data_IF_374716333528
#
_entry.id   IF_374716333528
#
_cell.length_a   1.000
_cell.length_b   1.000
_cell.length_c   1.000
_cell.angle_alpha   90.00
_cell.angle_beta   90.00
_cell.angle_gamma   90.00
#
_symmetry.space_group_name_H-M   'P 1'
#
loop_
_entity.id
_entity.type
_entity.pdbx_description
1 polymer ?
#
# COMPACT_ATOMS: atom_id res chain seq x y z
N UNK A 1 -10.33 7.58 -20.19
CA UNK A 1 -9.67 6.94 -19.29
C UNK A 1 -8.56 7.22 -20.30
N UNK A 2 -6.70 7.71 -19.56
CA UNK A 2 -5.38 7.46 -20.54
C UNK A 2 -5.47 5.55 -20.66
N UNK A 3 -4.83 5.94 -22.04
CA UNK A 3 -4.58 4.43 -22.84
C UNK A 3 -3.81 3.50 -21.57
N UNK A 4 -4.03 2.48 -21.17
CA UNK A 4 -2.68 2.08 -20.35
C UNK A 4 -2.03 1.18 -21.63
N UNK A 5 -1.11 1.20 -21.38
CA UNK A 5 0.24 0.75 -22.42
C UNK A 5 1.47 -0.42 -21.41
N UNK A 6 1.23 -1.42 -21.71
CA UNK A 6 2.44 -2.18 -21.01
C UNK A 6 2.88 -3.05 -22.11
N UNK A 7 4.18 -3.83 -21.52
CA UNK A 7 4.92 -4.62 -22.21
C UNK A 7 5.42 -5.95 -21.33
N UNK A 8 5.26 -6.86 -21.03
CA UNK A 8 5.96 -7.78 -20.42
C UNK A 8 6.10 -7.73 -18.77
N UNK A 9 4.84 -7.36 -18.47
CA UNK A 9 5.13 -6.92 -16.93
C UNK A 9 4.93 -8.05 -16.05
N UNK A 10 6.27 -8.44 -15.30
CA UNK A 10 5.72 -9.64 -14.29
C UNK A 10 4.67 -8.87 -13.08
N UNK A 11 3.71 -10.20 -13.16
CA UNK A 11 3.52 -10.33 -11.60
C UNK A 11 4.82 -10.05 -10.80
N UNK A 12 5.08 -8.71 -9.78
CA UNK A 12 5.66 -9.08 -8.74
C UNK A 12 5.04 -9.31 -7.11
N UNK A 13 6.07 -9.67 -6.16
CA UNK A 13 5.32 -9.79 -4.63
C UNK A 13 4.91 -8.13 -4.28
N UNK A 14 5.32 -7.33 -4.60
CA UNK A 14 4.54 -6.42 -3.82
C UNK A 14 3.54 -5.80 -4.73
N UNK A 15 2.72 -6.08 -5.46
CA UNK A 15 1.33 -6.63 -6.40
C UNK A 15 0.36 -7.20 -5.89
N UNK A 16 1.02 -8.11 -5.61
CA UNK A 16 0.48 -9.44 -4.85
C UNK A 16 0.37 -9.84 -3.26
N UNK A 17 1.49 -9.22 -2.27
CA UNK A 17 1.41 -10.01 -0.89
C UNK A 17 1.96 -8.65 -0.04
N UNK A 18 2.25 -7.83 -0.90
CA UNK A 18 2.06 -6.43 0.00
C UNK A 18 1.32 -5.31 0.51
N UNK A 19 1.14 -4.22 1.36
CA UNK A 19 0.36 -3.65 1.54
C UNK A 19 0.48 -2.42 0.62
N UNK A 20 -0.91 -1.79 -0.08
CA UNK A 20 -0.54 -0.63 -0.38
C UNK A 20 -0.02 0.47 -0.39
N UNK A 21 -0.99 1.00 1.28
CA UNK A 21 -1.32 2.03 2.00
C UNK A 21 -0.67 1.53 3.35
N UNK A 22 0.38 0.74 3.84
CA UNK A 22 1.25 0.62 4.93
C UNK A 22 2.46 -0.53 4.86
N UNK A 23 3.30 -0.55 5.95
CA UNK A 23 3.92 -1.72 5.64
C UNK A 23 3.30 -2.98 6.02
N UNK A 24 4.46 -4.01 5.19
CA UNK A 24 4.42 -4.92 4.92
C UNK A 24 3.71 -5.44 4.23
N UNK A 25 3.68 -7.48 4.86
CA UNK A 25 2.72 -8.06 3.94
C UNK A 25 0.76 -7.95 4.24
N UNK A 26 0.13 -8.31 3.18
CA UNK A 26 -1.14 -8.00 3.60
C UNK A 26 -1.65 -9.07 4.33
N UNK A 27 -1.55 -10.11 4.84
CA UNK A 27 -1.47 -11.28 5.95
C UNK A 27 -1.28 -11.11 7.38
N UNK A 28 -0.44 -9.95 7.84
CA UNK A 28 0.62 -9.49 8.65
C UNK A 28 -0.45 -7.90 9.13
N UNK A 29 -1.49 -7.80 10.14
CA UNK A 29 -1.43 -7.31 10.86
C UNK A 29 -1.98 -6.97 11.89
N UNK A 30 -1.90 -5.96 12.99
CA UNK A 30 -2.47 -5.86 14.30
C UNK A 30 -4.07 -5.73 14.30
N UNK A 31 -4.54 -6.81 15.17
CA UNK A 31 -6.22 -7.00 15.10
C UNK A 31 -6.27 -6.84 16.52
N UNK A 32 -7.77 -7.32 16.59
CA UNK A 32 -8.44 -7.33 18.22
C UNK A 32 -9.09 -8.68 18.17
N UNK A 33 -8.84 -9.39 19.06
CA UNK A 33 -9.77 -10.58 19.37
C UNK A 33 -11.09 -10.24 19.36
N UNK A 34 -12.22 -11.23 19.91
CA UNK A 34 -13.50 -10.70 20.64
C UNK A 34 -13.73 -10.43 21.37
N UNK A 35 -12.39 -10.86 22.29
CA UNK A 35 -12.55 -9.95 23.61
C UNK A 35 -11.63 -8.77 23.70
N UNK A 36 -11.31 -8.47 22.50
CA UNK A 36 -10.21 -7.23 22.20
C UNK A 36 -9.14 -7.37 22.96
N UNK A 37 -8.37 -8.37 22.77
CA UNK A 37 -6.97 -8.79 22.77
C UNK A 37 -6.17 -8.06 21.81
N UNK A 38 -5.16 -7.73 21.79
CA UNK A 38 -4.45 -7.18 20.34
C UNK A 38 -3.70 -8.71 20.00
N UNK A 39 -3.44 -9.38 18.84
CA UNK A 39 -2.61 -10.03 18.35
C UNK A 39 -2.39 -9.48 16.47
N UNK A 40 -0.87 -10.75 16.07
CA UNK A 40 -0.52 -10.15 15.39
C UNK A 40 -1.61 -11.59 14.57
N UNK A 41 -2.20 -11.05 12.98
CA UNK A 41 -2.36 -12.25 11.99
C UNK A 41 -1.63 -12.66 11.51
N UNK A 42 -1.78 -13.80 10.68
CA UNK A 42 -0.47 -14.69 9.81
C UNK A 42 -0.21 -15.54 10.64
N UNK A 43 0.98 -15.83 10.02
CA UNK A 43 1.65 -17.19 10.47
C UNK A 43 3.29 -16.89 10.21
N UNK A 44 3.65 -15.35 9.62
CA UNK A 44 4.81 -14.98 9.14
C UNK A 44 6.24 -14.86 10.37
N UNK A 45 5.77 -14.30 11.44
CA UNK A 45 6.34 -14.32 12.12
C UNK A 45 6.30 -14.99 13.57
N UNK A 46 7.10 -15.45 14.41
CA UNK A 46 7.28 -16.26 15.55
C UNK A 46 5.80 -15.65 16.83
N UNK A 47 5.80 -14.08 16.53
CA UNK A 47 4.21 -13.42 17.22
C UNK A 47 3.07 -13.64 16.50
N UNK A 48 3.13 -13.91 15.25
CA UNK A 48 1.99 -14.18 14.66
C UNK A 48 0.99 -15.11 15.39
N UNK A 49 -0.78 -15.20 15.52
CA UNK A 49 -1.17 -15.46 16.04
C UNK A 49 -1.18 -15.99 18.22
N UNK A 50 -0.22 -15.12 18.58
CA UNK A 50 0.15 -15.00 20.14
C UNK A 50 -0.45 -13.92 20.12
N UNK A 51 -1.18 -13.72 21.44
CA UNK A 51 -2.20 -12.84 22.28
C UNK A 51 -1.54 -11.96 22.71
N UNK A 52 -1.26 -10.48 23.05
CA UNK A 52 -0.61 -9.33 23.35
C UNK A 52 -1.40 -8.98 24.57
N UNK A 53 -1.84 -9.70 25.51
CA UNK A 53 -2.84 -9.00 26.51
C UNK A 53 -2.30 -7.88 26.90
N UNK A 54 -1.55 -7.02 27.03
CA UNK A 54 -0.94 -6.26 28.23
C UNK A 54 -0.33 -4.84 26.75
N UNK A 55 -0.65 -5.06 25.51
CA UNK A 55 -0.54 -4.31 24.79
C UNK A 55 -1.65 -2.63 24.38
N UNK A 56 -2.61 -3.31 24.46
CA UNK A 56 -3.93 -2.51 24.40
C UNK A 56 -3.73 -1.77 25.78
N UNK A 57 -3.98 -2.33 26.79
CA UNK A 57 -3.85 -1.40 28.30
C UNK A 57 -2.51 -0.63 28.49
N UNK A 58 -1.50 -1.10 27.79
CA UNK A 58 -0.41 0.18 28.23
C UNK A 58 -0.34 1.18 26.67
N UNK A 59 -1.03 1.26 25.82
CA UNK A 59 -1.36 2.14 24.71
C UNK A 59 -2.56 3.02 25.85
N UNK A 60 -3.71 2.36 26.40
CA UNK A 60 -4.63 3.20 26.38
C UNK A 60 -4.59 4.06 27.66
N UNK A 61 -3.18 3.32 29.04
CA UNK A 61 -2.85 3.94 30.00
C UNK A 61 -2.00 5.23 29.39
N UNK A 62 -0.91 4.95 28.18
CA UNK A 62 -0.07 6.03 28.10
C UNK A 62 -0.12 7.04 26.89
N UNK A 63 -0.66 6.43 26.21
CA UNK A 63 -1.31 7.10 24.64
C UNK A 63 -2.95 7.48 24.65
N UNK A 64 -3.20 7.37 25.37
CA UNK A 64 -5.22 7.85 25.80
C UNK A 64 -5.67 7.45 24.84
N UNK A 65 -5.09 5.88 24.21
CA UNK A 65 -5.97 5.39 22.74
C UNK A 65 -7.65 5.73 23.11
N UNK A 66 -8.64 5.27 22.52
CA UNK A 66 -9.91 4.54 22.50
C UNK A 66 -10.07 4.40 21.43
N UNK A 67 -10.43 2.53 21.75
CA UNK A 67 -10.88 1.56 20.57
C UNK A 67 -12.20 1.95 19.78
N UNK A 68 -12.62 2.51 20.49
CA UNK A 68 -14.13 2.52 19.84
C UNK A 68 -13.98 3.70 18.29
N UNK A 69 -13.27 4.56 18.82
CA UNK A 69 -12.40 5.66 17.69
C UNK A 69 -11.67 5.08 16.59
N UNK A 70 -12.39 4.73 15.58
CA UNK A 70 -11.44 4.42 14.66
C UNK A 70 -11.69 5.47 13.65
N UNK A 71 -10.58 5.51 12.41
CA UNK A 71 -10.24 6.01 11.08
C UNK A 71 -10.26 5.32 10.41
N UNK A 72 -11.19 4.79 9.66
CA UNK A 72 -10.84 3.64 8.41
C UNK A 72 -9.70 4.40 7.54
N UNK A 73 -9.07 3.57 6.75
CA UNK A 73 -8.41 4.53 5.01
C UNK A 73 -9.33 4.50 3.98
N UNK A 74 -9.00 5.29 3.69
CA UNK A 74 -9.75 4.85 1.98
C UNK A 74 -9.55 3.69 1.20
N UNK A 75 -10.28 3.40 0.09
CA UNK A 75 -9.74 2.23 -0.38
C UNK A 75 -9.17 2.44 -1.46
N UNK A 76 -8.07 1.92 -2.25
CA UNK A 76 -7.39 2.26 -3.26
C UNK A 76 -8.62 2.81 -4.76
N UNK A 77 -9.40 1.93 -5.08
CA UNK A 77 -10.37 2.42 -5.97
C UNK A 77 -10.65 4.32 -5.92
N UNK A 78 -10.23 4.93 -4.68
CA UNK A 78 -11.08 5.79 -4.19
C UNK A 78 -9.75 6.99 -3.74
N UNK A 79 -8.71 6.66 -4.51
CA UNK A 79 -7.63 7.55 -4.45
C UNK A 79 -7.30 8.18 -5.50
N UNK A 80 -7.07 9.57 -5.97
CA UNK A 80 -7.40 9.88 -7.39
C UNK A 80 -5.69 9.74 -7.89
N UNK A 81 -5.60 9.29 -8.57
CA UNK A 81 -4.22 8.97 -9.55
C UNK A 81 -4.02 10.00 -10.60
N UNK A 82 -3.06 10.60 -10.66
CA UNK A 82 -2.76 11.45 -11.52
C UNK A 82 -2.75 10.64 -13.00
N UNK A 83 -3.16 10.97 -14.19
CA UNK A 83 -2.93 10.66 -15.50
C UNK A 83 -1.46 10.54 -15.84
N UNK A 84 -0.74 9.44 -16.72
CA UNK A 84 0.32 9.31 -17.12
C UNK A 84 0.51 10.41 -18.22
N UNK A 85 1.75 10.94 -18.44
CA UNK A 85 2.18 11.34 -19.94
C UNK A 85 3.15 10.98 -20.41
N UNK A 86 2.45 10.53 -21.73
CA UNK A 86 2.99 9.45 -22.17
C UNK A 86 4.11 10.26 -23.46
N UNK A 87 5.22 9.82 -24.00
CA UNK A 87 6.01 9.97 -24.74
C UNK A 87 5.62 8.80 -25.59
N UNK A 88 5.47 8.79 -27.18
CA UNK A 88 4.87 7.55 -27.76
C UNK A 88 6.30 7.28 -28.48
N UNK A 89 7.20 7.93 -28.62
CA UNK A 89 8.66 7.49 -29.57
C UNK A 89 9.27 6.40 -28.55
N UNK A 90 9.54 6.97 -27.16
CA UNK A 90 10.13 6.37 -26.04
C UNK A 90 9.32 5.04 -25.41
N UNK A 91 8.32 5.36 -25.85
CA UNK A 91 7.60 3.73 -25.37
C UNK A 91 7.60 2.78 -26.26
N UNK A 92 7.48 3.37 -27.86
CA UNK A 92 7.75 2.35 -29.10
C UNK A 92 9.14 1.70 -29.29
N UNK A 93 10.24 2.92 -28.62
CA UNK A 93 11.83 2.16 -28.10
C UNK A 93 11.69 1.33 -27.19
N UNK A 94 11.23 1.54 -26.06
CA UNK A 94 10.85 0.34 -24.73
C UNK A 94 10.88 -1.12 -25.23
N UNK A 95 9.42 -0.72 -26.08
CA UNK A 95 8.63 -2.18 -26.50
C UNK A 95 9.90 -2.84 -27.70
N UNK A 96 10.33 -1.91 -28.96
CA UNK A 96 11.15 -2.83 -29.79
C UNK A 96 12.54 -3.43 -28.79
N UNK A 97 12.94 -2.70 -27.85
CA UNK A 97 13.98 -2.88 -27.24
C UNK A 97 14.10 -4.18 -26.29
N UNK A 98 12.53 -4.71 -25.85
CA UNK A 98 12.12 -5.92 -25.33
C UNK A 98 12.45 -5.74 -23.82
N UNK A 99 12.06 -4.35 -23.51
CA UNK A 99 12.40 -3.58 -22.01
C UNK A 99 11.17 -3.62 -21.58
N UNK A 100 10.44 -4.46 -20.39
CA UNK A 100 9.28 -4.31 -19.36
C UNK A 100 8.95 -3.38 -19.10
N UNK A 101 7.66 -2.48 -19.36
CA UNK A 101 7.38 -1.47 -18.73
C UNK A 101 5.59 -1.64 -18.31
N UNK A 102 5.25 -0.60 -17.57
CA UNK A 102 3.57 -0.57 -17.44
C UNK A 102 3.55 1.25 -17.26
N UNK A 103 2.45 1.89 -17.81
CA UNK A 103 2.04 3.03 -17.27
C UNK A 103 0.66 2.95 -16.22
N UNK A 104 0.42 1.85 -15.98
CA UNK A 104 -0.77 1.59 -15.55
C UNK A 104 -1.01 1.88 -13.90
N UNK A 105 -1.72 2.73 -13.17
CA UNK A 105 -1.97 3.54 -12.23
C UNK A 105 -1.69 3.24 -11.14
N UNK A 106 -1.65 1.69 -10.61
CA UNK A 106 -1.29 0.78 -9.50
C UNK A 106 -0.15 0.77 -9.66
N UNK A 107 0.79 0.34 -10.56
CA UNK A 107 2.54 0.18 -10.69
C UNK A 107 3.10 1.57 -10.32
N UNK A 108 2.56 2.73 -10.61
CA UNK A 108 3.05 4.04 -10.61
C UNK A 108 3.43 4.08 -9.02
N UNK A 109 1.68 4.16 -8.74
CA UNK A 109 1.46 4.58 -7.42
C UNK A 109 2.23 3.84 -6.38
N UNK A 110 2.37 2.52 -6.58
CA UNK A 110 2.96 1.52 -5.24
C UNK A 110 4.74 2.07 -5.31
N UNK A 111 4.98 2.61 -6.60
CA UNK A 111 6.59 3.19 -6.38
C UNK A 111 6.71 4.58 -6.17
N UNK A 112 5.69 5.13 -5.81
CA UNK A 112 5.51 6.65 -6.13
C UNK A 112 5.73 6.93 -4.41
N UNK A 113 5.96 6.24 -3.56
CA UNK A 113 5.93 6.82 -1.67
C UNK A 113 7.25 6.05 -1.10
N UNK A 114 7.26 6.29 -0.02
CA UNK A 114 8.36 5.62 1.17
C UNK A 114 7.97 5.05 1.80
N UNK A 115 8.28 5.26 3.48
CA UNK A 115 7.31 4.95 4.60
C UNK A 115 7.27 5.99 5.35
N UNK A 116 7.66 7.25 4.90
CA UNK A 116 7.41 8.00 6.02
C UNK A 116 6.02 8.22 6.52
N UNK A 117 5.62 9.35 7.77
CA UNK A 117 3.94 9.40 8.20
C UNK A 117 3.45 9.82 6.95
N UNK A 118 4.19 11.31 6.04
CA UNK A 118 3.42 11.92 5.16
C UNK A 118 2.74 11.47 4.34
N UNK A 119 3.87 10.14 3.68
CA UNK A 119 3.38 9.12 2.88
C UNK A 119 1.93 8.19 3.09
N UNK A 120 2.11 7.84 4.22
CA UNK A 120 1.18 6.80 4.85
C UNK A 120 -0.07 7.75 4.84
N UNK A 121 0.11 8.94 5.22
CA UNK A 121 -1.76 9.77 5.48
C UNK A 121 -2.31 9.73 4.21
N UNK A 122 -1.25 10.33 2.88
CA UNK A 122 -1.26 10.75 1.92
C UNK A 122 -2.48 9.43 1.46
N UNK A 123 -1.17 7.93 1.39
CA UNK A 123 -2.64 7.10 0.97
C UNK A 123 -3.83 6.74 1.26
N UNK A 124 -3.61 7.24 2.74
CA UNK A 124 -4.70 6.58 3.29
C UNK A 124 -5.83 7.42 3.63
N UNK A 125 -5.24 8.22 3.41
CA UNK A 125 -6.75 9.73 3.26
C UNK A 125 -6.28 11.04 2.39
N UNK A 126 -5.45 10.88 1.11
CA UNK A 126 -5.69 11.89 0.38
C UNK A 126 -4.87 11.28 -0.87
N UNK A 127 -4.46 12.38 -1.70
CA UNK A 127 -4.32 11.61 -3.02
C UNK A 127 -2.68 12.34 -3.34
N UNK A 128 -1.82 11.46 -4.14
CA UNK A 128 -0.91 12.11 -4.46
C UNK A 128 -0.60 13.32 -5.82
N UNK A 129 0.02 14.86 -5.61
CA UNK A 129 0.20 15.16 -6.61
C UNK A 129 1.07 15.11 -7.54
N UNK A 130 1.63 13.98 -7.46
CA UNK A 130 3.20 13.75 -8.89
C UNK A 130 3.52 12.30 -8.23
N UNK A 131 3.41 11.30 -9.18
CA UNK A 131 3.96 9.95 -9.27
C UNK A 131 4.56 9.49 -10.49
N UNK A 132 5.15 8.48 -11.05
CA UNK A 132 6.18 8.05 -11.91
C UNK A 132 5.14 7.97 -12.75
N UNK A 133 5.54 8.58 -14.20
CA UNK A 133 4.61 8.43 -15.28
C UNK A 133 4.70 6.88 -15.89
N UNK A 134 5.50 6.35 -15.98
CA UNK A 134 6.07 4.97 -16.17
C UNK A 134 6.99 4.27 -15.35
N UNK A 135 6.90 3.08 -15.39
CA UNK A 135 7.23 2.20 -14.56
C UNK A 135 8.07 0.85 -15.24
#
# INVERSE_FOLDING_TARGET
MPLVQEYNVPRTYRDEILKWNGWGYNDSHFDLTEDNTVYLTGNRYELSGKDLPSLRPWFEENLKVDISKTRPSQKLSDVKIPDAIDNQDFIDFLRENGISFSNAPNYRLIRSHGHTIHDMLMLRYGSPDRIPDIV
#
